data_IF_095420116645
#
_entry.id   IF_095420116645
#
_cell.length_a   1.000
_cell.length_b   1.000
_cell.length_c   1.000
_cell.angle_alpha   90.00
_cell.angle_beta   90.00
_cell.angle_gamma   90.00
#
_symmetry.space_group_name_H-M   'P 1'
#
loop_
_entity.id
_entity.type
_entity.pdbx_description
1 polymer ?
#
# COMPACT_ATOMS: atom_id res chain seq x y z
N UNK A 1 -3.57 12.75 5.28
CA UNK A 1 -2.06 12.16 4.81
C UNK A 1 -1.68 11.74 5.87
N UNK A 2 -1.00 10.47 5.39
CA UNK A 2 0.21 9.81 6.64
C UNK A 2 0.90 10.52 7.51
N UNK A 3 0.97 10.44 8.34
CA UNK A 3 2.03 11.55 9.13
C UNK A 3 3.30 11.08 9.19
N UNK A 4 4.50 11.13 9.92
CA UNK A 4 5.96 10.69 9.34
C UNK A 4 5.59 9.36 10.37
N UNK A 5 5.68 9.38 11.82
CA UNK A 5 5.59 8.02 12.23
C UNK A 5 4.62 7.32 11.49
N UNK A 6 3.46 7.23 11.60
CA UNK A 6 2.49 6.54 10.41
C UNK A 6 3.37 5.99 9.18
N UNK A 7 3.98 6.69 8.20
CA UNK A 7 5.09 6.36 6.98
C UNK A 7 5.88 5.16 8.08
N UNK A 8 6.45 5.69 8.92
CA UNK A 8 8.02 4.62 8.99
C UNK A 8 7.50 3.32 9.73
N UNK A 9 6.49 3.64 10.51
CA UNK A 9 5.69 2.35 11.13
C UNK A 9 5.66 1.06 9.68
N UNK A 10 4.45 1.46 8.88
CA UNK A 10 4.66 0.97 7.56
C UNK A 10 5.40 0.60 7.20
N UNK A 11 6.81 1.15 7.06
CA UNK A 11 8.04 0.84 6.41
C UNK A 11 8.95 -0.28 7.16
N UNK A 12 9.08 -0.07 8.19
CA UNK A 12 9.82 -1.12 9.33
C UNK A 12 9.49 -2.13 9.37
N UNK A 13 7.92 -2.83 9.11
CA UNK A 13 8.05 -4.40 8.95
C UNK A 13 8.53 -5.00 7.20
N UNK A 14 8.20 -4.12 6.04
CA UNK A 14 8.48 -4.52 5.11
C UNK A 14 9.70 -4.26 4.20
N UNK A 15 10.47 -3.29 5.02
CA UNK A 15 11.71 -2.83 4.45
C UNK A 15 12.95 -3.42 4.29
N UNK A 16 13.73 -4.02 3.02
CA UNK A 16 14.71 -5.02 3.31
C UNK A 16 16.02 -4.50 3.81
N UNK A 17 16.12 -3.46 3.54
CA UNK A 17 17.21 -2.59 4.73
C UNK A 17 16.86 -1.20 5.52
N UNK A 18 17.65 -0.78 6.00
CA UNK A 18 17.21 0.97 6.71
C UNK A 18 16.60 1.61 6.35
N UNK A 19 17.40 1.93 4.89
CA UNK A 19 17.53 3.07 3.92
C UNK A 19 16.05 3.18 2.86
N UNK A 20 15.63 1.19 2.70
CA UNK A 20 14.74 0.91 1.83
C UNK A 20 13.31 1.96 2.06
N UNK A 21 13.18 2.70 0.76
CA UNK A 21 12.61 3.44 0.78
C UNK A 21 11.15 3.22 -0.85
N UNK A 22 11.86 2.91 -1.84
CA UNK A 22 11.70 2.41 -2.86
C UNK A 22 11.15 0.73 -3.21
N UNK A 23 11.41 -0.03 -2.30
CA UNK A 23 11.21 -1.83 -2.66
C UNK A 23 9.58 -1.42 -3.14
N UNK A 24 9.17 -2.66 -3.82
CA UNK A 24 7.74 -2.65 -4.02
C UNK A 24 6.72 -3.67 -2.83
N UNK A 25 7.73 -4.30 -1.68
CA UNK A 25 7.24 -4.43 -0.72
C UNK A 25 7.08 -3.07 0.36
N UNK A 26 7.92 -2.05 0.45
CA UNK A 26 7.59 -1.17 0.95
C UNK A 26 6.35 -0.01 0.55
N UNK A 27 6.47 -0.07 -0.69
CA UNK A 27 5.39 0.74 -1.60
C UNK A 27 3.93 0.24 -1.02
N UNK A 28 4.13 -0.63 -1.24
CA UNK A 28 2.47 -1.82 -1.16
C UNK A 28 2.06 -1.58 0.16
N UNK A 29 2.80 -1.53 1.15
CA UNK A 29 2.64 -1.26 2.43
C UNK A 29 2.15 0.16 2.67
N UNK A 30 2.57 1.16 2.32
CA UNK A 30 2.28 2.83 2.29
C UNK A 30 1.21 2.62 1.28
N UNK A 31 0.87 2.22 0.22
CA UNK A 31 -0.24 2.40 -0.40
C UNK A 31 -1.76 1.70 0.29
N UNK A 32 -1.33 0.41 0.96
CA UNK A 32 -2.47 -0.11 1.70
C UNK A 32 -2.57 1.45 2.69
N UNK A 33 -1.43 1.21 3.49
CA UNK A 33 -2.46 2.52 4.70
C UNK A 33 -3.26 3.48 4.51
N UNK A 34 -2.42 4.01 2.94
CA UNK A 34 -3.29 5.94 1.95
C UNK A 34 -4.62 5.18 2.03
N UNK A 35 -4.85 3.79 0.88
CA UNK A 35 -6.17 3.22 0.78
C UNK A 35 -6.87 2.91 2.25
N UNK A 36 -6.86 2.85 3.09
CA UNK A 36 -7.43 2.49 3.97
C UNK A 36 -7.95 3.88 5.00
N UNK A 37 -7.04 4.93 5.08
CA UNK A 37 -7.72 5.60 5.86
C UNK A 37 -8.53 6.34 4.65
N UNK A 38 -8.23 6.48 3.37
CA UNK A 38 -9.18 7.23 2.27
C UNK A 38 -10.72 6.17 2.20
N UNK A 39 -10.38 5.14 2.22
CA UNK A 39 -11.75 5.04 2.23
C UNK A 39 -12.15 5.00 3.60
N UNK A 40 -12.04 5.01 4.53
CA UNK A 40 -12.91 5.16 6.12
C UNK A 40 -13.26 6.74 6.04
N UNK A 41 -12.56 7.70 5.26
CA UNK A 41 -12.98 8.96 5.08
C UNK A 41 -14.32 9.01 4.09
N UNK A 42 -14.22 8.08 2.93
CA UNK A 42 -15.30 8.22 1.64
C UNK A 42 -16.68 7.50 2.20
N UNK A 43 -16.28 6.60 3.07
CA UNK A 43 -17.22 6.69 3.89
C UNK A 43 -18.03 7.08 4.46
N UNK A 44 -17.44 7.94 5.53
CA UNK A 44 -18.36 9.72 5.64
C UNK A 44 -18.60 10.69 4.67
N UNK A 45 -18.10 10.42 3.32
CA UNK A 45 -17.98 11.40 2.89
C UNK A 45 -18.43 10.92 0.90
N UNK A 46 -19.36 9.86 0.91
CA UNK A 46 -19.61 9.38 -0.56
C UNK A 46 -20.00 10.34 -1.22
N UNK A 47 -20.01 11.68 -1.63
CA UNK A 47 -20.07 12.22 -2.43
C UNK A 47 -19.07 13.07 -2.63
N UNK A 48 -17.85 12.39 -2.31
CA UNK A 48 -16.26 13.20 -2.41
C UNK A 48 -15.88 12.36 -3.78
N UNK A 49 -16.18 12.77 -4.92
CA UNK A 49 -15.94 11.74 -6.35
C UNK A 49 -14.58 12.29 -6.49
N UNK A 50 -13.91 13.19 -6.28
CA UNK A 50 -12.61 13.52 -6.89
C UNK A 50 -11.25 12.88 -5.64
N UNK A 51 -11.82 12.53 -4.77
CA UNK A 51 -11.10 12.10 -3.22
C UNK A 51 -10.72 10.40 -3.96
N UNK A 52 -12.42 9.57 -4.41
CA UNK A 52 -12.47 9.00 -5.09
C UNK A 52 -11.61 8.28 -5.87
N UNK A 53 -11.63 9.53 -7.49
CA UNK A 53 -10.53 9.20 -8.43
C UNK A 53 -9.00 9.08 -8.03
N UNK A 54 -8.68 9.73 -7.25
CA UNK A 54 -7.45 9.32 -6.31
C UNK A 54 -7.44 8.06 -5.53
N UNK A 55 -8.49 7.63 -4.90
CA UNK A 55 -8.40 6.33 -4.40
C UNK A 55 -7.95 5.03 -5.27
N UNK A 56 -8.72 4.99 -6.56
CA UNK A 56 -9.02 4.37 -7.24
C UNK A 56 -7.80 4.22 -8.36
N UNK A 57 -6.75 5.16 -8.63
CA UNK A 57 -5.37 5.55 -9.11
C UNK A 57 -4.29 4.76 -7.65
N UNK A 58 -4.48 4.91 -6.69
CA UNK A 58 -3.68 4.37 -5.41
C UNK A 58 -3.90 2.66 -5.36
N UNK A 59 -5.08 2.14 -5.71
CA UNK A 59 -5.29 1.17 -5.52
C UNK A 59 -4.51 0.20 -7.13
N UNK A 60 -4.71 1.20 -8.37
CA UNK A 60 -4.11 0.81 -9.63
C UNK A 60 -2.48 0.53 -9.42
N UNK A 61 -2.63 1.23 -8.83
CA UNK A 61 -0.38 1.15 -8.32
C UNK A 61 0.33 0.58 -7.77
N UNK A 62 -0.52 0.02 -6.50
CA UNK A 62 -0.85 -1.32 -5.62
C UNK A 62 -0.84 -2.05 -6.30
N UNK A 63 -1.81 -2.51 -7.53
CA UNK A 63 -1.87 -3.82 -8.37
C UNK A 63 -0.71 -3.81 -9.19
N UNK A 64 -0.19 -2.55 -9.36
CA UNK A 64 1.18 -2.77 -9.90
C UNK A 64 2.44 -3.49 -9.83
N UNK A 65 2.21 -2.94 -8.47
CA UNK A 65 3.74 -3.19 -7.97
C UNK A 65 3.69 -4.83 -7.24
N UNK A 66 2.30 -4.87 -7.32
CA UNK A 66 2.30 -6.80 -6.49
C UNK A 66 2.14 -7.27 -7.75
N UNK A 67 1.92 -7.09 -8.86
CA UNK A 67 2.06 -7.55 -10.52
C UNK A 67 3.47 -7.67 -10.64
N UNK A 68 4.39 -6.65 -10.47
CA UNK A 68 5.97 -6.77 -10.49
C UNK A 68 6.60 -7.42 -9.40
N UNK A 69 6.37 -7.86 -8.36
CA UNK A 69 6.80 -8.52 -7.35
C UNK A 69 6.59 -9.79 -7.40
N UNK A 70 5.08 -10.20 -8.19
CA UNK A 70 4.69 -11.47 -8.26
C UNK A 70 5.76 -12.11 -9.35
N UNK A 71 5.80 -11.26 -10.41
CA UNK A 71 6.63 -12.11 -11.62
C UNK A 71 7.94 -11.97 -11.30
N UNK A 72 8.98 -11.21 -10.56
CA UNK A 72 10.17 -11.25 -10.27
C UNK A 72 10.61 -12.26 -9.27
N UNK A 73 9.50 -12.35 -7.93
CA UNK A 73 10.03 -13.20 -6.59
C UNK A 73 9.02 -13.72 -6.15
N UNK A 74 7.80 -14.79 -6.16
CA UNK A 74 6.50 -15.28 -5.84
C UNK A 74 6.62 -15.64 -4.69
N UNK A 75 7.66 -15.57 -3.74
CA UNK A 75 8.33 -16.01 -2.48
C UNK A 75 7.92 -14.67 -1.83
N UNK A 76 8.59 -13.79 -2.56
CA UNK A 76 8.61 -12.23 -1.67
C UNK A 76 6.94 -11.82 -1.59
N UNK A 77 6.60 -12.30 -2.89
CA UNK A 77 5.12 -11.72 -3.08
C UNK A 77 3.62 -12.28 -1.89
N UNK A 78 4.13 -13.79 -1.81
CA UNK A 78 3.35 -14.03 -1.16
C UNK A 78 3.36 -14.27 0.71
N UNK A 79 4.86 -13.58 0.96
CA UNK A 79 4.95 -13.64 2.23
C UNK A 79 4.48 -11.86 2.34
N UNK A 80 4.24 -11.46 1.52
CA UNK A 80 3.58 -9.97 1.92
C UNK A 80 2.34 -10.08 1.89
N UNK A 81 1.94 -10.36 1.36
CA UNK A 81 0.03 -10.72 1.12
C UNK A 81 -0.33 -11.07 2.60
N UNK A 82 0.57 -12.17 3.23
CA UNK A 82 0.32 -12.97 4.77
C UNK A 82 0.12 -11.79 5.16
N UNK A 83 1.80 -10.88 5.19
CA UNK A 83 1.93 -10.02 5.98
C UNK A 83 0.92 -8.63 6.54
N UNK A 84 0.82 -8.11 5.07
CA UNK A 84 -0.68 -7.14 5.01
C UNK A 84 -1.92 -7.58 5.08
N UNK A 85 -2.08 -9.00 5.44
CA UNK A 85 -3.49 -9.49 4.86
C UNK A 85 -4.35 -9.28 3.74
N UNK A 86 -3.84 -9.34 2.81
CA UNK A 86 -4.45 -8.60 1.39
C UNK A 86 -4.82 -9.74 0.65
N UNK A 87 -6.07 -9.72 0.19
CA UNK A 87 -6.87 -10.85 -0.36
C UNK A 87 -6.97 -10.33 -1.53
N UNK A 88 -6.60 -11.47 -2.22
CA UNK A 88 -6.24 -11.53 -3.88
C UNK A 88 -7.43 -11.19 -4.42
#
# INVERSE_FOLDING_TARGET
>A
MLTHRKKQNAIKNVARHDTDTGSPEVQVSLLTRKIEELASHLKKQPKDLHSRRGLLGMVADRRAHLKYLEKKNKRSYNALLKKLDLKK
#
